data_IF_823209971730
#
_entry.id   IF_823209971730
#
_cell.length_a   1.000
_cell.length_b   1.000
_cell.length_c   1.000
_cell.angle_alpha   90.00
_cell.angle_beta   90.00
_cell.angle_gamma   90.00
#
_symmetry.space_group_name_H-M   'P 1'
#
loop_
_entity.id
_entity.type
_entity.pdbx_description
1 polymer ?
#
# COMPACT_ATOMS: atom_id res chain seq x y z
N UNK A 1 -4.18 11.92 7.91
CA UNK A 1 -3.26 11.94 7.11
C UNK A 1 -2.69 13.25 6.13
N UNK A 2 -2.86 14.14 5.24
CA UNK A 2 -2.70 15.08 4.91
C UNK A 2 -1.97 15.98 5.49
N UNK A 3 -3.27 16.37 6.71
CA UNK A 3 -2.78 17.28 8.16
C UNK A 3 -1.35 16.67 8.33
N UNK A 4 -1.34 15.80 8.81
CA UNK A 4 -0.03 15.25 9.57
C UNK A 4 1.15 15.11 8.31
N UNK A 5 1.18 15.16 7.49
CA UNK A 5 2.16 15.49 6.40
C UNK A 5 3.01 16.83 6.42
N UNK A 6 1.80 17.85 6.30
CA UNK A 6 1.88 19.27 6.16
C UNK A 6 2.47 19.62 7.57
N UNK A 7 1.85 19.66 8.62
CA UNK A 7 2.46 20.10 9.94
C UNK A 7 4.07 19.54 10.46
N UNK A 8 4.61 17.97 9.53
CA UNK A 8 6.01 17.63 9.36
C UNK A 8 6.89 18.30 8.48
N UNK A 9 6.06 19.99 7.82
CA UNK A 9 7.08 20.42 6.84
C UNK A 9 6.74 20.04 5.25
N UNK A 10 6.67 18.65 4.64
CA UNK A 10 5.70 18.50 3.19
C UNK A 10 5.31 19.33 2.87
N UNK A 11 5.39 19.90 1.42
CA UNK A 11 4.55 20.39 0.83
C UNK A 11 4.06 19.76 -0.38
N UNK A 12 3.05 19.53 -0.36
CA UNK A 12 2.48 18.80 -1.69
C UNK A 12 1.41 20.26 -2.44
N UNK A 13 2.33 20.25 -3.80
CA UNK A 13 1.55 20.99 -4.71
C UNK A 13 0.20 20.55 -5.27
N UNK A 14 -0.34 19.31 -5.28
CA UNK A 14 -1.40 18.26 -5.50
C UNK A 14 -1.59 16.64 -4.46
N UNK A 15 -2.40 16.75 -4.22
CA UNK A 15 -2.92 16.13 -3.53
C UNK A 15 -4.08 14.45 -4.20
N UNK A 16 -4.01 13.66 -4.60
CA UNK A 16 -4.98 12.65 -5.45
C UNK A 16 -5.43 11.14 -4.44
N UNK A 17 -6.09 10.94 -4.56
CA UNK A 17 -7.08 9.65 -4.05
C UNK A 17 -7.22 8.85 -5.46
N UNK A 18 -6.63 8.06 -5.16
CA UNK A 18 -6.67 6.65 -5.95
C UNK A 18 -7.67 5.94 -5.39
N UNK A 19 -8.77 5.51 -5.67
CA UNK A 19 -9.77 4.64 -4.98
C UNK A 19 -10.77 4.07 -6.43
N UNK A 20 -11.95 2.77 -5.84
CA UNK A 20 -12.79 2.32 -6.94
C UNK A 20 -13.55 3.77 -7.91
N UNK A 21 -13.64 4.85 -7.63
CA UNK A 21 -14.07 5.83 -8.10
C UNK A 21 -13.44 6.38 -9.29
N UNK A 22 -12.14 6.47 -9.16
CA UNK A 22 -11.07 6.52 -10.58
C UNK A 22 -9.99 5.60 -10.80
N UNK A 23 -10.21 3.86 -10.58
CA UNK A 23 -9.41 3.19 -10.78
C UNK A 23 -9.57 2.76 -12.36
N UNK A 24 -9.80 3.72 -13.10
CA UNK A 24 -9.70 3.58 -14.64
C UNK A 24 -8.27 4.59 -14.91
N UNK A 25 -8.10 5.30 -14.21
CA UNK A 25 -7.48 7.01 -14.39
C UNK A 25 -5.92 6.47 -13.38
N UNK A 26 -6.03 5.11 -13.28
CA UNK A 26 -4.57 5.10 -12.36
C UNK A 26 -3.39 4.84 -12.46
N UNK A 27 -3.22 5.32 -14.03
CA UNK A 27 -2.23 5.47 -15.14
C UNK A 27 -1.68 6.97 -14.75
N UNK A 28 -2.58 7.77 -15.35
CA UNK A 28 -2.65 9.05 -15.60
C UNK A 28 -1.95 9.40 -14.41
N UNK A 29 -2.90 9.13 -13.10
CA UNK A 29 -3.01 9.59 -11.77
C UNK A 29 -1.21 9.51 -10.66
N UNK A 30 -1.24 7.96 -11.60
CA UNK A 30 0.33 7.37 -10.93
C UNK A 30 1.45 8.18 -11.32
N UNK A 31 1.47 8.54 -12.80
CA UNK A 31 2.09 9.53 -13.69
C UNK A 31 2.81 11.05 -13.30
N UNK A 32 1.52 11.23 -12.99
CA UNK A 32 1.75 12.65 -12.61
C UNK A 32 2.24 13.29 -11.16
N UNK A 33 2.34 12.28 -10.07
CA UNK A 33 2.49 12.22 -8.61
C UNK A 33 3.96 11.77 -8.51
N UNK A 34 4.77 12.65 -7.78
CA UNK A 34 6.33 12.04 -7.26
C UNK A 34 6.24 10.99 -5.85
N UNK A 35 5.32 10.70 -5.19
CA UNK A 35 5.34 9.99 -4.25
C UNK A 35 3.92 9.33 -4.05
N UNK A 36 3.71 8.05 -4.03
CA UNK A 36 2.25 7.30 -4.16
C UNK A 36 2.80 6.50 -2.58
N UNK A 37 1.71 7.04 -1.73
CA UNK A 37 1.36 6.57 -0.25
C UNK A 37 0.40 5.64 -0.47
N UNK A 38 0.81 4.37 0.27
CA UNK A 38 -0.35 2.81 0.46
C UNK A 38 -0.83 3.21 1.81
N UNK A 39 -1.93 3.59 2.36
CA UNK A 39 -2.27 3.99 3.27
C UNK A 39 -2.96 2.88 3.80
N UNK A 40 -3.23 2.77 5.32
CA UNK A 40 -3.67 1.89 6.43
C UNK A 40 -5.23 1.69 5.89
N UNK A 41 -5.85 0.48 6.43
CA UNK A 41 -6.83 0.08 6.30
C UNK A 41 -7.22 -1.26 6.25
N UNK A 42 -8.25 -1.87 6.08
CA UNK A 42 -8.48 -3.17 6.02
C UNK A 42 -8.02 -4.14 4.91
N UNK A 43 -6.71 -5.25 5.45
CA UNK A 43 -5.83 -5.46 4.79
C UNK A 43 -6.35 -6.18 2.81
N UNK A 44 -7.80 -7.28 3.55
CA UNK A 44 -7.74 -7.85 2.21
C UNK A 44 -8.70 -6.73 1.50
N UNK A 45 -9.38 -5.64 1.98
CA UNK A 45 -10.08 -4.88 1.36
C UNK A 45 -9.42 -4.29 -0.14
N UNK A 46 -8.33 -3.57 0.59
CA UNK A 46 -7.17 -3.10 -0.42
C UNK A 46 -6.22 -3.93 -0.68
N UNK A 47 -5.60 -4.81 -0.57
CA UNK A 47 -5.00 -6.36 -1.40
C UNK A 47 -6.44 -6.58 -2.63
N UNK A 48 -7.25 -6.86 -2.53
CA UNK A 48 -8.53 -7.01 -3.62
C UNK A 48 -8.31 -5.77 -4.50
N UNK A 49 -8.32 -4.15 -4.17
CA UNK A 49 -8.43 -3.45 -5.46
C UNK A 49 -6.79 -3.29 -5.63
N UNK A 50 -5.72 -3.18 -5.13
CA UNK A 50 -4.14 -3.44 -5.37
C UNK A 50 -4.37 -4.37 -6.73
N UNK A 51 -4.93 -5.58 -6.53
CA UNK A 51 -4.80 -6.49 -7.65
C UNK A 51 -5.89 -6.42 -8.62
N UNK A 52 -7.18 -5.58 -8.61
CA UNK A 52 -7.87 -5.24 -9.58
C UNK A 52 -7.04 -3.86 -10.39
N UNK A 53 -6.39 -3.33 -10.10
CA UNK A 53 -6.02 -2.18 -10.89
C UNK A 53 -4.35 -3.04 -11.46
N UNK A 54 -4.33 -3.91 -11.30
CA UNK A 54 -3.29 -4.55 -11.24
C UNK A 54 -1.85 -3.52 -10.93
N UNK A 55 -1.74 -2.41 -9.57
CA UNK A 55 -1.00 -1.81 -8.90
C UNK A 55 0.95 -2.32 -8.63
N UNK A 56 0.86 -3.53 -9.12
CA UNK A 56 2.31 -4.41 -9.17
C UNK A 56 2.68 -4.07 -10.27
N UNK A 57 1.96 -3.81 -11.39
CA UNK A 57 2.84 -3.55 -12.52
C UNK A 57 3.08 -2.53 -13.16
N UNK A 58 2.12 -1.37 -12.59
CA UNK A 58 2.45 0.34 -12.69
C UNK A 58 3.16 0.64 -11.76
N UNK A 59 3.72 -0.26 -10.50
CA UNK A 59 4.55 0.73 -9.90
C UNK A 59 5.75 -0.19 -10.02
N UNK A 60 6.31 -1.29 -10.94
CA UNK A 60 7.47 -1.78 -10.75
C UNK A 60 8.49 -1.11 -11.79
N UNK A 61 7.64 -0.53 -12.86
CA UNK A 61 7.96 0.63 -14.19
C UNK A 61 8.47 1.75 -13.64
N UNK A 62 7.87 2.63 -12.51
CA UNK A 62 7.82 3.75 -11.62
C UNK A 62 9.00 3.77 -11.04
N UNK A 63 9.67 5.23 -11.20
CA UNK A 63 10.65 6.08 -10.52
C UNK A 63 9.63 6.19 -9.21
N UNK A 64 9.08 6.09 -8.91
CA UNK A 64 7.89 6.90 -8.05
C UNK A 64 9.03 6.36 -6.59
N UNK A 65 8.31 7.64 -5.57
CA UNK A 65 8.77 7.03 -4.24
C UNK A 65 7.81 6.50 -3.66
N UNK A 66 7.89 5.28 -2.77
CA UNK A 66 6.40 4.84 -2.57
C UNK A 66 6.67 4.70 -1.13
N UNK A 67 5.40 4.88 -0.22
CA UNK A 67 5.43 5.43 1.78
C UNK A 67 4.72 4.31 1.83
N UNK A 68 4.84 3.12 2.86
CA UNK A 68 3.54 2.38 2.88
C UNK A 68 3.83 2.45 4.63
N UNK A 69 2.60 2.28 5.38
CA UNK A 69 2.25 1.92 6.45
C UNK A 69 1.17 1.11 7.02
N UNK A 70 0.80 0.49 8.18
CA UNK A 70 -0.19 -0.93 8.30
C UNK A 70 -0.88 -1.58 6.97
N UNK A 71 -1.79 -1.35 6.70
CA UNK A 71 -2.06 -2.38 5.71
C UNK A 71 -1.36 -1.68 4.33
N UNK A 72 -0.87 -1.00 4.05
CA UNK A 72 0.06 -0.54 2.96
C UNK A 72 1.17 -1.76 2.67
N UNK A 73 1.64 -1.34 3.98
CA UNK A 73 2.81 -2.24 4.60
C UNK A 73 2.93 -3.25 4.30
N UNK A 74 1.97 -4.37 5.08
CA UNK A 74 1.46 -5.69 4.62
C UNK A 74 1.03 -6.05 3.43
N UNK A 75 0.72 -5.58 2.62
CA UNK A 75 0.20 -5.30 1.38
C UNK A 75 1.67 -5.48 0.01
N UNK A 76 2.57 -5.17 0.84
CA UNK A 76 3.55 -5.31 -0.29
C UNK A 76 4.57 -6.11 0.25
N UNK A 77 4.18 -7.19 1.36
CA UNK A 77 4.99 -8.38 1.00
C UNK A 77 4.96 -8.95 -0.20
N UNK A 78 5.77 -10.20 -0.11
CA UNK A 78 5.05 -11.82 -1.16
C UNK A 78 4.07 -12.39 -0.64
N UNK A 79 4.14 -12.47 0.43
CA UNK A 79 3.17 -13.18 1.17
C UNK A 79 1.95 -12.45 2.24
N UNK A 80 1.17 -11.84 1.50
CA UNK A 80 0.07 -11.19 3.10
C UNK A 80 -0.67 -12.00 3.88
N UNK A 81 -0.57 -12.19 5.03
CA UNK A 81 -1.01 -12.49 6.30
C UNK A 81 -2.39 -11.50 6.61
N UNK A 82 -3.64 -11.87 5.70
CA UNK A 82 -5.02 -11.51 6.14
C UNK A 82 -5.50 -11.91 7.27
N UNK A 83 -5.39 -10.90 8.70
CA UNK A 83 -5.92 -11.80 9.74
C UNK A 83 -7.64 -11.00 9.63
N UNK A 84 -8.30 -11.99 10.07
CA UNK A 84 -9.91 -11.44 9.59
C UNK A 84 -10.10 -10.16 11.45
N UNK A 85 -10.58 -9.22 10.59
CA UNK A 85 -10.51 -7.86 11.34
C UNK A 85 -11.99 -7.38 11.28
N UNK A 86 -12.72 -7.62 10.47
CA UNK A 86 -14.10 -7.27 10.39
C UNK A 86 -15.17 -8.53 11.05
N UNK A 87 -16.11 -8.09 11.07
CA UNK A 87 -17.10 -9.01 11.68
C UNK A 87 -18.02 -9.91 10.59
N UNK A 88 -18.05 -11.54 10.88
CA UNK A 88 -18.02 -12.54 9.72
C UNK A 88 -16.73 -12.90 9.57
N UNK A 89 -15.72 -12.35 9.11
CA UNK A 89 -14.92 -13.01 8.27
C UNK A 89 -14.20 -14.09 9.25
N UNK A 90 -13.99 -13.93 10.27
CA UNK A 90 -13.79 -15.17 11.68
C UNK A 90 -14.30 -16.56 11.54
N UNK A 91 -15.74 -16.12 10.66
CA UNK A 91 -16.62 -17.11 10.61
C UNK A 91 -16.74 -18.15 8.87
N UNK A 92 -16.41 -16.92 8.16
CA UNK A 92 -16.65 -17.56 6.86
C UNK A 92 -15.17 -18.81 6.73
N UNK A 93 -16.03 -19.86 6.44
CA UNK A 93 -15.04 -21.07 6.06
C UNK A 93 -14.02 -21.07 4.89
N UNK A 94 -14.01 -20.57 4.13
CA UNK A 94 -13.29 -20.24 3.26
C UNK A 94 -12.53 -18.96 3.41
N UNK A 95 -12.58 -18.01 4.22
CA UNK A 95 -11.54 -16.96 4.58
C UNK A 95 -10.19 -17.23 4.18
N UNK A 96 -9.91 -16.73 3.59
CA UNK A 96 -8.40 -16.56 2.83
C UNK A 96 -7.16 -16.05 3.37
N UNK A 97 -6.83 -16.15 4.61
CA UNK A 97 -5.64 -15.87 5.39
C UNK A 97 -4.24 -15.34 4.89
N UNK A 98 -4.31 -16.01 3.35
CA UNK A 98 -2.44 -15.67 2.98
C UNK A 98 -3.16 -15.30 1.66
N UNK A 99 -2.69 -13.67 0.76
CA UNK A 99 -3.30 -13.08 -0.19
C UNK A 99 -1.52 -13.07 -0.59
N UNK A 100 -1.40 -13.01 -2.26
CA UNK A 100 -0.64 -12.46 -3.05
C UNK A 100 -0.48 -11.00 -2.64
N UNK A 101 0.99 -10.63 -2.53
CA UNK A 101 1.31 -9.17 -2.38
C UNK A 101 2.05 -8.30 -3.11
N UNK A 102 2.53 -7.18 -3.32
CA UNK A 102 2.64 -6.60 -4.31
C UNK A 102 4.13 -7.03 -5.08
N UNK A 103 4.85 -7.38 -3.60
CA UNK A 103 6.64 -7.30 -3.99
C UNK A 103 7.45 -6.54 -5.22
N UNK A 104 7.41 -4.78 -4.87
CA UNK A 104 8.11 -3.82 -5.65
C UNK A 104 9.33 -3.82 -4.42
N UNK A 105 10.64 -3.81 -5.21
CA UNK A 105 12.09 -3.73 -4.20
C UNK A 105 12.17 -1.95 -3.56
N UNK A 106 11.36 -1.35 -3.99
CA UNK A 106 11.66 0.02 -3.75
C UNK A 106 10.79 0.79 -2.92
N UNK A 107 10.79 0.15 -1.41
CA UNK A 107 9.82 0.70 -0.46
C UNK A 107 11.23 1.65 0.50
N UNK A 108 10.97 3.17 0.21
CA UNK A 108 11.55 3.76 1.12
C UNK A 108 11.45 3.66 3.01
N UNK A 109 10.42 3.64 3.24
CA UNK A 109 9.97 3.18 4.82
C UNK A 109 8.45 2.29 5.06
N UNK A 110 9.12 1.22 5.94
CA UNK A 110 7.79 0.40 5.77
C UNK A 110 7.68 -0.18 7.82
N UNK A 111 6.12 -0.02 7.58
CA UNK A 111 6.10 -0.05 9.54
C UNK A 111 4.68 -0.90 9.35
N UNK A 112 4.55 -1.96 9.80
CA UNK A 112 3.56 -2.64 10.13
C UNK A 112 2.88 -3.31 12.03
N UNK A 113 1.60 -2.68 12.25
CA UNK A 113 1.62 -2.57 13.87
C UNK A 113 0.54 -3.92 14.25
N UNK A 114 0.63 -4.49 13.21
CA UNK A 114 -0.12 -6.11 13.57
C UNK A 114 0.66 -7.25 13.06
N UNK A 115 1.08 -7.95 13.96
CA UNK A 115 2.32 -8.89 13.59
C UNK A 115 3.54 -8.23 13.43
N UNK A 116 4.37 -8.62 14.70
CA UNK A 116 5.64 -7.93 15.14
C UNK A 116 6.83 -8.51 14.70
N UNK A 117 6.40 -7.89 13.24
CA UNK A 117 8.30 -8.33 12.18
C UNK A 117 7.99 -7.23 10.94
N UNK A 118 8.42 -5.63 11.34
CA UNK A 118 9.15 -5.02 10.34
C UNK A 118 10.55 -4.33 10.42
N UNK A 119 11.53 -5.17 9.80
CA UNK A 119 12.94 -4.63 9.61
C UNK A 119 13.53 -5.23 9.00
N UNK A 120 13.22 -4.68 7.49
CA UNK A 120 14.94 -4.85 6.86
C UNK A 120 14.80 -3.53 5.85
N UNK A 121 15.52 -2.31 7.03
CA UNK A 121 16.72 -1.56 6.71
C UNK A 121 17.77 -1.96 5.24
N UNK A 122 16.88 -1.59 4.18
CA UNK A 122 18.05 -1.57 3.10
C UNK A 122 18.06 -0.19 2.32
N UNK A 123 18.78 0.78 3.06
CA UNK A 123 19.41 1.27 2.24
C UNK A 123 19.87 0.81 1.71
N UNK A 124 19.89 0.90 -0.10
CA UNK A 124 20.78 1.09 -1.37
C UNK A 124 21.04 3.16 -1.13
N UNK A 125 21.86 3.76 -0.48
CA UNK A 125 22.32 4.74 -0.79
C UNK A 125 23.74 4.92 -1.64
N UNK A 126 23.71 4.27 -2.88
CA UNK A 126 24.62 4.55 -3.97
C UNK A 126 24.04 4.50 -5.12
#
# INVERSE_FOLDING_TARGET
MKTCFFNSGFKFKNFKVLDNRNAKEKSELISEVEVVILAGGHVPTQNIFFQQINLKNELKTSNKIIIDFSAGSMNCSEEVYAQPELQGESLEPNYKRFLKGLVNRHYLYSYSTRMGLSLNHYGSLY
#
